data_IF_232151767962
#
_entry.id   IF_232151767962
#
_cell.length_a   1.000
_cell.length_b   1.000
_cell.length_c   1.000
_cell.angle_alpha   90.00
_cell.angle_beta   90.00
_cell.angle_gamma   90.00
#
_symmetry.space_group_name_H-M   'P 1'
#
loop_
_entity.id
_entity.type
_entity.pdbx_description
1 polymer ?
#
# COMPACT_ATOMS: atom_id res chain seq x y z
N UNK A 1 15.08 0.92 -12.39
CA UNK A 1 14.56 1.72 -11.60
C UNK A 1 14.82 0.99 -9.94
N UNK A 2 14.50 -0.69 -10.47
CA UNK A 2 14.64 -1.09 -9.38
C UNK A 2 15.89 -0.96 -8.16
N UNK A 3 17.33 -0.53 -8.73
CA UNK A 3 18.20 -0.62 -7.60
C UNK A 3 18.54 0.66 -6.86
N UNK A 4 17.14 2.01 -7.87
CA UNK A 4 17.36 2.59 -6.76
C UNK A 4 15.92 2.77 -5.75
N UNK A 5 15.35 2.08 -6.29
CA UNK A 5 14.43 1.31 -5.23
C UNK A 5 15.17 0.56 -4.19
N UNK A 6 15.78 -0.24 -4.28
CA UNK A 6 16.28 -0.99 -3.49
C UNK A 6 17.46 0.24 -2.52
N UNK A 7 18.21 1.07 -2.86
CA UNK A 7 19.12 2.02 -2.31
C UNK A 7 17.99 2.86 -1.33
N UNK A 8 17.23 3.24 -1.87
CA UNK A 8 16.30 4.43 -1.44
C UNK A 8 15.52 3.03 0.12
N UNK A 9 14.91 2.24 -0.12
CA UNK A 9 14.65 1.20 0.76
C UNK A 9 15.56 0.96 2.23
N UNK A 10 16.70 0.88 1.50
CA UNK A 10 17.65 0.71 2.64
C UNK A 10 18.36 1.73 3.47
N UNK A 11 18.29 3.10 2.67
CA UNK A 11 18.88 4.12 3.13
C UNK A 11 18.34 4.83 3.36
N UNK A 12 16.47 4.14 3.31
CA UNK A 12 15.68 4.91 4.32
C UNK A 12 15.17 6.72 3.79
N UNK A 13 15.97 6.45 2.43
CA UNK A 13 14.81 8.08 2.01
C UNK A 13 13.97 8.19 0.95
N UNK A 14 13.14 8.71 2.38
CA UNK A 14 11.63 8.93 2.41
C UNK A 14 11.34 9.47 0.69
N UNK A 15 11.92 11.15 0.37
CA UNK A 15 12.16 11.23 -0.94
C UNK A 15 12.34 10.95 -2.33
N UNK A 16 13.60 9.67 -2.33
CA UNK A 16 13.90 8.82 -3.16
C UNK A 16 12.68 7.49 -3.19
N UNK A 17 12.15 7.47 -1.94
CA UNK A 17 11.32 6.47 -2.45
C UNK A 17 9.82 7.22 -2.54
N UNK A 18 9.41 8.03 -2.59
CA UNK A 18 8.06 8.91 -3.20
C UNK A 18 8.88 8.85 -4.51
N UNK A 19 9.58 9.37 -5.16
CA UNK A 19 10.24 9.42 -6.15
C UNK A 19 10.02 8.48 -7.33
N UNK A 20 10.67 7.06 -6.86
CA UNK A 20 10.27 5.76 -7.49
C UNK A 20 9.11 5.44 -7.40
N UNK A 21 8.36 5.60 -6.13
CA UNK A 21 7.04 5.41 -6.21
C UNK A 21 5.77 5.98 -7.43
N UNK A 22 6.38 7.57 -7.51
CA UNK A 22 5.75 8.11 -8.52
C UNK A 22 5.81 8.23 -9.48
N UNK A 23 7.13 7.36 -9.83
CA UNK A 23 7.69 7.58 -11.01
C UNK A 23 6.70 6.37 -12.11
N UNK A 24 6.04 7.15 -13.57
CA UNK A 24 4.86 6.08 -14.39
C UNK A 24 6.22 4.96 -14.74
N UNK A 25 7.20 4.98 -14.94
CA UNK A 25 8.07 3.46 -15.15
C UNK A 25 8.14 2.10 -14.23
N UNK A 26 7.94 2.99 -13.03
CA UNK A 26 8.08 1.99 -11.45
C UNK A 26 6.63 0.26 -12.23
N UNK A 27 7.69 -0.59 -11.94
CA UNK A 27 6.86 -1.79 -12.48
C UNK A 27 6.22 -2.72 -11.33
N UNK A 28 5.75 -3.61 -10.72
CA UNK A 28 5.53 -4.20 -9.88
C UNK A 28 6.35 -4.44 -9.03
N UNK A 29 7.63 -5.26 -9.62
CA UNK A 29 8.46 -5.33 -8.63
C UNK A 29 9.28 -4.39 -8.38
N UNK A 30 9.44 -3.12 -8.83
CA UNK A 30 10.50 -2.00 -8.07
C UNK A 30 9.61 -1.48 -7.27
N UNK A 31 7.77 -1.49 -7.41
CA UNK A 31 7.36 -1.21 -6.17
C UNK A 31 7.46 -2.28 -5.08
N UNK A 32 7.57 -3.34 -5.25
CA UNK A 32 7.65 -4.44 -4.14
C UNK A 32 8.80 -4.27 -2.65
N UNK A 33 9.63 -3.49 -3.68
CA UNK A 33 11.14 -3.46 -3.25
C UNK A 33 11.32 -2.09 -1.91
N UNK A 34 9.75 -1.30 -2.82
CA UNK A 34 9.77 0.02 -1.58
C UNK A 34 8.75 -0.72 -0.65
N UNK A 35 8.13 -1.41 -0.38
CA UNK A 35 7.33 -2.13 0.16
C UNK A 35 7.60 -3.17 1.27
N UNK A 36 8.19 -2.69 2.59
CA UNK A 36 8.40 -3.71 3.89
C UNK A 36 7.27 -4.73 3.76
N UNK A 37 8.13 -6.37 4.68
CA UNK A 37 7.09 -6.98 4.77
C UNK A 37 6.12 -7.07 5.86
N UNK A 38 4.86 -7.45 6.32
CA UNK A 38 3.80 -6.74 7.27
C UNK A 38 4.11 -6.28 8.47
N UNK A 39 5.38 -7.02 9.00
CA UNK A 39 5.78 -6.69 10.62
C UNK A 39 6.52 -5.91 10.43
N UNK A 40 6.51 -4.73 9.02
CA UNK A 40 7.82 -3.33 9.39
C UNK A 40 6.99 -2.70 8.64
N UNK A 41 5.72 -2.52 8.43
CA UNK A 41 4.72 -1.66 7.71
C UNK A 41 4.41 -0.41 8.51
N UNK A 42 4.85 -0.52 10.05
CA UNK A 42 5.06 1.01 10.82
C UNK A 42 6.03 1.54 10.41
N UNK A 43 6.71 1.21 9.26
CA UNK A 43 8.45 1.99 8.88
C UNK A 43 8.17 2.38 7.60
N UNK A 44 6.91 1.97 6.91
CA UNK A 44 6.69 2.33 5.69
C UNK A 44 5.93 3.95 5.92
N UNK A 45 6.68 4.95 5.14
CA UNK A 45 5.78 6.60 5.34
C UNK A 45 4.73 6.47 4.64
N UNK A 46 4.05 6.83 5.67
CA UNK A 46 2.40 7.14 4.96
C UNK A 46 2.51 7.45 3.26
N UNK A 47 3.04 8.57 2.96
CA UNK A 47 2.79 9.27 2.08
C UNK A 47 3.61 8.33 0.63
N UNK A 48 4.72 7.43 0.50
CA UNK A 48 5.13 6.14 -0.02
C UNK A 48 3.91 5.09 -0.21
N UNK A 49 3.38 4.98 0.78
CA UNK A 49 2.08 3.61 0.80
C UNK A 49 1.63 3.99 0.24
N UNK A 50 0.72 5.39 -0.12
CA UNK A 50 -0.11 5.82 -0.35
C UNK A 50 -0.09 5.72 -2.00
N UNK A 51 1.41 6.24 -2.37
CA UNK A 51 1.74 6.62 -3.90
C UNK A 51 2.06 5.04 -4.41
N UNK A 52 2.48 4.14 -3.47
CA UNK A 52 2.29 2.68 -3.88
C UNK A 52 0.80 1.97 -4.05
N UNK A 53 -0.30 2.58 -3.26
CA UNK A 53 -1.15 2.17 -3.63
C UNK A 53 -1.85 2.35 -5.15
N UNK A 54 -1.94 3.79 -4.78
CA UNK A 54 -2.38 4.68 -6.00
C UNK A 54 -1.51 4.29 -7.31
N UNK A 55 -0.13 3.71 -7.32
CA UNK A 55 -0.20 3.53 -8.85
C UNK A 55 -0.57 2.36 -9.96
N UNK A 56 -0.23 2.66 -11.06
CA UNK A 56 -1.49 1.94 -11.90
C UNK A 56 -1.02 0.38 -12.27
N UNK A 57 0.71 0.20 -11.87
CA UNK A 57 1.30 -0.74 -11.41
C UNK A 57 0.93 -1.54 -10.27
N UNK A 58 -0.07 -1.38 -9.25
CA UNK A 58 0.29 -1.93 -8.08
C UNK A 58 -0.09 -3.33 -8.22
N UNK A 59 0.81 -4.12 -7.74
CA UNK A 59 0.46 -4.98 -7.26
C UNK A 59 -0.93 -5.67 -6.22
N UNK A 60 -1.99 -6.65 -6.65
CA UNK A 60 -3.06 -7.35 -5.67
C UNK A 60 -2.37 -7.56 -4.08
N UNK A 61 -1.20 -9.00 -4.20
CA UNK A 61 -0.90 -8.84 -3.18
C UNK A 61 0.18 -7.85 -2.31
N UNK A 62 0.48 -6.91 -3.51
CA UNK A 62 1.33 -5.28 -2.83
C UNK A 62 -0.44 -4.40 -2.35
N UNK A 63 -1.17 -4.49 -2.91
CA UNK A 63 -2.30 -3.75 -1.99
C UNK A 63 -3.40 -4.99 -0.57
N UNK A 64 -3.01 -5.81 -0.67
CA UNK A 64 -3.61 -6.78 0.32
C UNK A 64 -2.21 -6.50 1.40
N UNK A 65 -1.47 -6.73 1.41
CA UNK A 65 -0.27 -6.09 2.30
C UNK A 65 -0.72 -4.71 2.75
N UNK A 66 -0.72 -4.04 2.58
CA UNK A 66 -1.30 -2.51 2.50
C UNK A 66 -2.15 -2.31 3.76
N UNK A 67 -3.43 -3.14 3.00
CA UNK A 67 -4.58 -3.06 3.94
C UNK A 67 -4.53 -3.58 5.22
N UNK A 68 -3.09 -4.36 5.86
CA UNK A 68 -2.71 -4.08 7.01
C UNK A 68 -2.04 -2.92 7.79
N UNK A 69 -1.60 -1.62 6.16
CA UNK A 69 -0.65 -0.63 7.32
C UNK A 69 -1.79 0.38 8.58
N UNK A 70 -0.76 0.43 9.08
CA UNK A 70 -0.89 0.70 10.74
C UNK A 70 -1.81 2.29 10.39
N UNK A 71 -1.66 2.86 9.47
CA UNK A 71 -2.50 4.36 8.78
C UNK A 71 -3.53 4.13 8.52
N UNK A 72 -4.89 4.35 9.07
CA UNK A 72 -6.30 4.30 8.69
C UNK A 72 -6.44 4.59 6.61
N UNK A 73 -5.43 6.17 6.74
CA UNK A 73 -5.46 6.46 5.45
C UNK A 73 -5.14 5.81 4.28
N UNK A 74 -4.21 4.92 4.78
CA UNK A 74 -3.49 3.95 3.29
C UNK A 74 -4.57 2.79 3.47
N UNK A 75 -5.46 2.39 4.19
CA UNK A 75 -6.22 1.34 4.59
C UNK A 75 -7.35 1.64 3.63
N UNK A 76 -8.06 2.99 3.82
CA UNK A 76 -8.61 3.46 2.66
C UNK A 76 -8.70 3.87 1.41
N UNK A 77 -7.31 4.38 0.97
CA UNK A 77 -7.28 4.41 -0.07
C UNK A 77 -6.78 2.74 -0.93
N UNK A 78 -6.34 1.58 -0.08
CA UNK A 78 -6.72 0.21 -0.70
C UNK A 78 -8.14 -0.20 -1.04
N UNK A 79 -9.24 0.10 -0.12
CA UNK A 79 -10.79 0.10 -0.31
C UNK A 79 -10.53 0.64 -1.75
N UNK A 80 -10.57 2.60 -1.62
CA UNK A 80 -10.70 3.00 -2.90
C UNK A 80 -10.03 2.27 -4.41
N UNK A 81 -9.59 1.54 -4.40
CA UNK A 81 -8.46 0.86 -5.73
C UNK A 81 -9.38 -0.48 -5.79
N UNK A 82 -10.08 -0.86 -5.17
CA UNK A 82 -10.96 -2.19 -5.20
C UNK A 82 -10.19 -3.30 -5.60
N UNK A 83 -8.70 -3.17 -5.83
CA UNK A 83 -8.35 -4.34 -6.18
C UNK A 83 -7.39 -4.78 -5.64
N UNK A 84 -7.96 -5.65 -4.46
CA UNK A 84 -7.27 -6.76 -3.43
C UNK A 84 -8.40 -7.58 -3.05
N UNK A 85 -7.34 -9.11 -2.23
CA UNK A 85 -8.22 -10.69 -2.34
C UNK A 85 -9.01 -10.44 -1.00
N UNK A 86 -9.71 -11.49 -1.31
CA UNK A 86 -10.68 -11.55 -0.36
C UNK A 86 -10.40 -11.23 1.34
N UNK A 87 -8.93 -12.18 1.80
CA UNK A 87 -8.35 -12.11 2.77
C UNK A 87 -8.38 -10.63 3.37
N UNK A 88 -7.70 -9.67 2.25
CA UNK A 88 -7.41 -8.17 2.78
C UNK A 88 -8.99 -7.75 2.54
N UNK A 89 -10.24 -7.91 1.87
CA UNK A 89 -11.44 -7.41 2.44
C UNK A 89 -11.69 -7.72 3.62
N UNK A 90 -11.67 -8.92 3.80
CA UNK A 90 -12.61 -9.80 5.12
C UNK A 90 -11.86 -8.98 6.33
N UNK A 91 -10.10 -8.32 6.12
CA UNK A 91 -9.29 -7.77 7.68
C UNK A 91 -9.96 -6.02 7.64
N UNK A 92 -10.17 -5.62 6.09
CA UNK A 92 -11.10 -4.17 6.02
C UNK A 92 -12.38 -4.48 6.53
N UNK A 93 -13.53 -5.00 6.39
CA UNK A 93 -14.82 -5.13 7.22
C UNK A 93 -14.59 -5.41 8.40
N UNK A 94 -13.88 -5.97 8.92
CA UNK A 94 -13.26 -6.26 10.05
C UNK A 94 -12.31 -4.81 11.35
N UNK A 95 -12.02 -3.89 10.11
CA UNK A 95 -11.06 -2.95 10.31
C UNK A 95 -10.98 -2.50 12.14
N UNK A 96 -10.37 -2.10 12.75
CA UNK A 96 -10.51 -1.25 14.41
C UNK A 96 -11.24 -0.24 14.12
N UNK A 97 -10.68 0.42 12.85
CA UNK A 97 -11.13 2.24 12.51
C UNK A 97 -12.59 1.95 12.28
N UNK A 98 -13.54 2.53 12.46
CA UNK A 98 -15.16 2.72 12.35
C UNK A 98 -15.09 3.15 10.90
N UNK A 99 -14.51 4.30 10.76
CA UNK A 99 -14.65 4.77 9.30
C UNK A 99 -14.13 4.20 7.86
N UNK A 100 -12.80 3.19 8.28
CA UNK A 100 -12.14 2.33 7.65
C UNK A 100 -13.50 0.98 7.26
N UNK A 101 -14.04 0.42 8.40
CA UNK A 101 -15.32 -0.57 8.28
C UNK A 101 -16.09 0.14 7.27
N UNK A 102 -16.92 1.32 7.35
CA UNK A 102 -17.96 1.91 6.85
C UNK A 102 -17.43 2.10 5.28
N UNK A 103 -16.65 2.19 4.90
CA UNK A 103 -15.74 2.09 3.94
C UNK A 103 -15.92 1.00 3.09
N UNK A 104 -15.67 0.30 3.79
CA UNK A 104 -15.21 -1.38 3.42
C UNK A 104 -16.66 -2.28 3.07
N UNK A 105 -17.48 -1.96 3.97
CA UNK A 105 -18.75 -2.08 3.78
C UNK A 105 -20.13 -1.69 2.39
N UNK A 106 -19.14 -0.69 1.97
CA UNK A 106 -19.81 0.18 0.98
C UNK A 106 -19.75 -0.36 0.05
N UNK A 107 -17.87 -0.83 -0.10
CA UNK A 107 -17.20 -1.30 -1.29
C UNK A 107 -17.12 -2.75 -1.52
N UNK A 108 -17.48 -3.29 -0.44
CA UNK A 108 -17.66 -5.38 -0.60
C UNK A 108 -18.71 -5.67 -0.15
N UNK A 109 -18.84 -4.82 0.57
CA UNK A 109 -20.45 -5.68 1.50
C UNK A 109 -21.64 -5.94 0.42
N UNK A 110 -21.40 -6.80 0.00
CA UNK A 110 -22.47 -7.74 -0.56
C UNK A 110 -23.47 -8.65 0.32
#
# INVERSE_FOLDING_TARGET
MRTQAWTAARDRDVDAMLRVARSPSADGETLMVLCPPVGELDQLPVGVALAIVEHSQCPGGLADRLARHPSAAVRLAVIRRGRCGAMAEAILLADPDGSVRAAAQRAFGT
#
